data_IF_190767246032
#
_entry.id   IF_190767246032
#
_cell.length_a   1.000
_cell.length_b   1.000
_cell.length_c   1.000
_cell.angle_alpha   90.00
_cell.angle_beta   90.00
_cell.angle_gamma   90.00
#
_symmetry.space_group_name_H-M   'P 1'
#
loop_
_entity.id
_entity.type
_entity.pdbx_description
1 polymer ?
#
# COMPACT_ATOMS: atom_id res chain seq x y z
N UNK A 1 -15.95 -4.18 16.40
CA UNK A 1 -15.09 -2.59 16.37
C UNK A 1 -16.00 -2.11 14.93
N UNK A 2 -16.15 -0.84 14.80
CA UNK A 2 -17.15 -0.37 13.70
C UNK A 2 -15.49 -0.10 12.36
N UNK A 3 -15.68 -0.26 11.18
CA UNK A 3 -14.96 -0.65 10.08
C UNK A 3 -15.75 -0.34 8.66
N UNK A 4 -15.10 0.79 8.32
CA UNK A 4 -15.49 1.72 6.69
C UNK A 4 -14.50 0.96 6.25
N UNK A 5 -15.21 0.75 4.77
CA UNK A 5 -14.26 0.49 3.17
C UNK A 5 -14.89 1.69 2.38
N UNK A 6 -13.60 2.48 2.43
CA UNK A 6 -13.79 3.78 1.23
C UNK A 6 -13.03 3.45 0.00
N UNK A 7 -14.12 4.36 -1.21
CA UNK A 7 -13.08 4.76 -2.46
C UNK A 7 -13.71 5.94 -2.67
N UNK A 8 -12.33 6.82 -2.39
CA UNK A 8 -11.88 7.99 -2.57
C UNK A 8 -11.03 8.76 -3.34
N UNK A 9 -11.06 9.86 -3.88
CA UNK A 9 -10.43 10.90 -4.30
C UNK A 9 -10.15 12.20 -3.70
N UNK A 10 -9.41 13.12 -4.14
CA UNK A 10 -9.04 14.54 -4.01
C UNK A 10 -7.98 15.02 -4.62
N UNK A 11 -8.21 16.28 -5.26
CA UNK A 11 -7.04 16.66 -6.04
C UNK A 11 -5.85 17.22 -5.31
N UNK A 12 -5.96 17.48 -4.16
CA UNK A 12 -4.32 18.01 -3.38
C UNK A 12 -3.83 16.21 -3.32
N UNK A 13 -3.79 15.41 -3.37
CA UNK A 13 -3.06 14.17 -3.44
C UNK A 13 -1.69 13.80 -4.08
N UNK A 14 -0.98 14.33 -2.70
CA UNK A 14 0.83 14.24 -3.07
C UNK A 14 0.59 12.80 -4.32
N UNK A 15 0.47 11.65 -3.40
CA UNK A 15 0.46 10.37 -4.05
C UNK A 15 -0.48 10.33 -5.43
N UNK A 16 -1.75 10.95 -5.33
CA UNK A 16 -2.44 10.16 -6.58
C UNK A 16 -2.50 11.03 -7.59
N UNK A 17 -2.02 12.50 -7.73
CA UNK A 17 -1.69 12.69 -8.91
C UNK A 17 -0.54 12.13 -9.71
N UNK A 18 0.22 11.93 -8.92
CA UNK A 18 1.45 10.83 -9.58
C UNK A 18 0.78 9.49 -10.07
N UNK A 19 0.19 8.80 -9.32
CA UNK A 19 -0.34 7.22 -9.52
C UNK A 19 -0.98 7.68 -10.84
N UNK A 20 -1.99 8.82 -11.22
CA UNK A 20 -2.52 8.97 -12.45
C UNK A 20 -1.53 9.68 -13.48
N UNK A 21 -0.60 10.24 -13.23
CA UNK A 21 0.41 10.82 -14.34
C UNK A 21 1.21 9.72 -14.52
N UNK A 22 1.98 8.85 -13.81
CA UNK A 22 2.79 8.19 -14.40
C UNK A 22 2.04 6.27 -14.99
N UNK A 23 1.15 6.07 -14.30
CA UNK A 23 0.10 4.92 -14.46
C UNK A 23 0.69 3.90 -13.34
N UNK A 24 1.36 4.31 -12.60
CA UNK A 24 1.41 3.42 -11.45
C UNK A 24 0.59 3.36 -10.54
N UNK A 25 0.35 1.97 -9.20
CA UNK A 25 -0.11 2.10 -8.26
C UNK A 25 0.80 2.63 -6.99
N UNK A 26 0.26 3.26 -5.95
CA UNK A 26 0.90 3.36 -4.61
C UNK A 26 0.54 2.48 -3.25
N UNK A 27 1.09 1.77 -2.62
CA UNK A 27 0.51 0.66 -1.26
C UNK A 27 1.22 1.73 -0.03
N UNK A 28 0.10 1.98 0.62
CA UNK A 28 0.99 3.05 1.41
C UNK A 28 0.40 3.08 3.08
N UNK A 29 0.57 3.61 4.22
CA UNK A 29 0.61 3.89 5.56
C UNK A 29 0.98 5.21 5.76
N UNK A 30 0.04 6.59 6.19
CA UNK A 30 -0.25 7.26 6.94
C UNK A 30 0.40 6.78 8.41
N UNK A 31 1.55 7.34 8.71
CA UNK A 31 2.25 7.36 9.63
C UNK A 31 1.51 8.09 10.90
N UNK A 32 1.56 9.48 10.34
CA UNK A 32 1.48 10.71 11.97
C UNK A 32 1.47 12.04 10.92
N UNK A 33 1.21 12.85 12.06
CA UNK A 33 0.55 14.17 11.79
C UNK A 33 1.49 15.01 12.92
N UNK A 34 1.76 16.17 12.41
CA UNK A 34 2.15 17.38 13.38
C UNK A 34 1.96 18.59 12.59
N UNK A 35 2.25 19.66 13.41
CA UNK A 35 2.02 21.15 13.33
C UNK A 35 3.19 21.96 14.18
N UNK A 36 3.53 22.56 12.92
CA UNK A 36 4.83 23.32 13.35
C UNK A 36 4.52 24.94 12.84
N UNK A 37 4.04 25.95 13.70
CA UNK A 37 3.42 26.89 13.23
C UNK A 37 2.26 26.85 12.91
N UNK A 38 2.06 27.42 11.62
CA UNK A 38 1.04 27.76 10.48
C UNK A 38 1.14 26.65 9.64
N UNK A 39 2.14 25.60 9.58
CA UNK A 39 1.90 24.38 8.69
C UNK A 39 1.59 23.10 9.90
N UNK A 40 1.01 22.22 8.71
CA UNK A 40 0.69 20.67 8.70
C UNK A 40 1.87 19.91 7.72
N UNK A 41 2.40 18.72 8.72
CA UNK A 41 2.87 17.90 8.02
C UNK A 41 2.66 16.48 8.22
N UNK A 42 3.01 15.83 7.19
CA UNK A 42 2.36 14.62 7.34
C UNK A 42 3.42 13.71 6.49
N UNK A 43 4.04 12.38 7.55
CA UNK A 43 4.40 11.37 7.51
C UNK A 43 4.10 9.79 6.67
N UNK A 44 4.33 10.15 5.14
CA UNK A 44 3.75 8.07 4.47
C UNK A 44 4.97 6.87 4.54
N UNK A 45 4.74 6.42 4.76
CA UNK A 45 5.06 5.24 3.43
C UNK A 45 4.85 4.97 2.29
N UNK A 46 5.01 4.65 1.29
CA UNK A 46 4.50 4.17 0.74
C UNK A 46 5.33 2.93 -0.50
N UNK A 47 4.86 2.29 -1.02
CA UNK A 47 5.43 1.01 -1.75
C UNK A 47 5.28 1.57 -3.27
N UNK A 48 5.90 1.75 -4.16
CA UNK A 48 5.58 1.61 -5.59
C UNK A 48 5.61 0.69 -6.35
N UNK A 49 4.33 0.32 -7.28
CA UNK A 49 3.88 -0.84 -7.96
C UNK A 49 3.98 -0.50 -9.23
N UNK A 50 4.56 -1.17 -10.11
CA UNK A 50 4.57 -1.24 -11.56
C UNK A 50 6.02 -1.02 -12.35
N UNK A 51 5.78 -0.51 -13.70
CA UNK A 51 6.94 -0.35 -14.66
C UNK A 51 8.19 0.08 -14.16
N UNK A 52 9.28 -0.01 -13.24
CA UNK A 52 10.37 0.53 -13.02
C UNK A 52 10.62 1.72 -13.62
N UNK A 53 10.92 1.62 -14.94
CA UNK A 53 11.02 3.69 -15.46
C UNK A 53 9.87 4.88 -14.82
N UNK A 54 8.76 4.04 -14.74
CA UNK A 54 7.90 4.90 -14.37
C UNK A 54 7.76 5.05 -13.09
N UNK A 55 8.26 3.95 -11.93
CA UNK A 55 8.81 4.49 -10.71
C UNK A 55 9.76 5.37 -10.42
N UNK A 56 10.84 5.26 -11.37
CA UNK A 56 11.84 6.04 -11.46
C UNK A 56 11.22 7.56 -11.37
N UNK A 57 10.48 7.83 -12.74
CA UNK A 57 9.60 8.83 -12.78
C UNK A 57 9.52 9.45 -12.16
N UNK A 58 8.26 8.78 -11.05
CA UNK A 58 7.07 9.42 -9.87
C UNK A 58 8.14 9.71 -8.92
N UNK A 59 9.35 9.09 -8.58
CA UNK A 59 10.40 9.41 -7.62
C UNK A 59 11.11 10.87 -7.60
N UNK A 60 11.43 10.75 -8.76
CA UNK A 60 12.24 11.94 -9.23
C UNK A 60 11.23 13.37 -9.21
N UNK A 61 9.69 13.17 -10.03
CA UNK A 61 8.93 14.06 -9.68
C UNK A 61 8.64 14.72 -8.46
N UNK A 62 8.87 13.80 -7.59
CA UNK A 62 8.21 13.23 -5.93
C UNK A 62 9.35 14.68 -5.00
N UNK A 63 10.43 14.14 -5.39
CA UNK A 63 12.17 15.16 -5.47
C UNK A 63 12.09 16.31 -5.39
N UNK A 64 11.12 16.82 -6.74
CA UNK A 64 11.33 18.31 -7.05
C UNK A 64 10.01 18.69 -6.59
N UNK A 65 9.13 17.94 -5.66
CA UNK A 65 8.12 18.85 -5.12
C UNK A 65 8.57 19.70 -4.30
N UNK A 66 8.04 20.96 -4.13
CA UNK A 66 8.47 21.77 -3.02
C UNK A 66 7.73 21.54 -1.30
N UNK A 67 6.92 20.91 -1.55
CA UNK A 67 5.73 20.53 -0.29
C UNK A 67 6.42 19.34 0.11
N UNK A 68 7.44 18.94 -0.09
CA UNK A 68 8.22 16.81 0.50
C UNK A 68 9.47 17.57 1.17
N UNK A 69 9.25 17.23 1.88
CA UNK A 69 10.15 16.96 3.18
C UNK A 69 11.09 15.71 3.65
N UNK A 70 12.36 15.42 3.81
CA UNK A 70 12.93 14.07 4.33
C UNK A 70 12.56 13.06 3.58
N UNK A 71 12.84 13.16 2.20
CA UNK A 71 12.30 12.11 1.27
C UNK A 71 13.84 11.11 1.05
N UNK A 72 13.36 9.63 2.00
CA UNK A 72 14.18 8.25 1.73
C UNK A 72 13.85 7.57 0.82
N UNK A 73 14.41 6.94 0.02
CA UNK A 73 14.13 6.34 -1.03
C UNK A 73 14.54 4.83 -0.97
N UNK A 74 14.17 3.44 -0.88
CA UNK A 74 14.87 2.24 -0.67
C UNK A 74 14.30 0.87 -2.07
N UNK A 75 14.98 0.99 -3.22
CA UNK A 75 14.04 0.31 -4.05
C UNK A 75 13.07 0.63 -4.60
N UNK A 76 12.12 0.27 -4.47
CA UNK A 76 10.33 1.09 -5.14
C UNK A 76 9.64 1.45 -3.65
N UNK A 77 10.20 1.58 -2.68
CA UNK A 77 9.42 2.16 -1.36
C UNK A 77 9.98 3.22 -0.61
N UNK A 78 9.27 4.52 -0.57
CA UNK A 78 9.56 5.61 -0.05
C UNK A 78 9.43 5.89 0.95
N UNK A 79 9.73 6.68 1.57
CA UNK A 79 9.30 7.54 2.92
C UNK A 79 9.79 8.95 3.15
N UNK A 80 8.69 9.76 3.30
CA UNK A 80 8.70 11.10 2.94
C UNK A 80 7.80 12.07 4.14
N UNK A 81 8.45 12.95 4.31
CA UNK A 81 7.19 13.98 5.09
C UNK A 81 6.72 15.04 4.22
N UNK A 82 5.15 15.20 4.22
CA UNK A 82 4.43 16.53 3.14
C UNK A 82 4.12 17.34 3.68
N UNK A 83 3.91 18.42 3.76
CA UNK A 83 3.75 19.55 3.99
C UNK A 83 2.49 19.95 3.08
N UNK A 84 1.27 20.40 4.44
CA UNK A 84 0.13 20.85 3.41
C UNK A 84 -0.36 21.85 4.37
N UNK A 85 -0.49 23.32 3.79
CA UNK A 85 -0.88 24.77 3.85
C UNK A 85 -1.75 25.05 4.66
N UNK A 86 -1.99 25.25 6.15
CA UNK A 86 -3.19 25.37 7.09
C UNK A 86 -4.15 25.97 6.84
N UNK A 87 -4.11 26.60 5.66
CA UNK A 87 -5.29 26.99 5.04
C UNK A 87 -6.44 25.98 4.38
N UNK A 88 -5.78 24.31 4.43
CA UNK A 88 -6.67 23.07 4.00
C UNK A 88 -6.79 22.41 4.97
N UNK A 89 -8.08 22.44 5.29
CA UNK A 89 -8.67 21.94 6.87
C UNK A 89 -8.48 20.20 6.72
N UNK A 90 -7.72 19.86 5.92
CA UNK A 90 -8.02 18.32 5.44
C UNK A 90 -6.58 17.77 6.33
N UNK A 91 -5.61 18.41 7.47
CA UNK A 91 -5.30 17.66 8.26
C UNK A 91 -5.36 17.40 9.60
N UNK A 92 -6.35 18.01 10.17
CA UNK A 92 -7.50 17.83 11.28
C UNK A 92 -8.46 16.28 10.70
N UNK A 93 -8.76 15.90 9.09
CA UNK A 93 -10.14 15.33 9.18
C UNK A 93 -9.14 13.72 8.78
N UNK A 94 -7.72 13.89 8.42
CA UNK A 94 -7.22 13.03 8.08
C UNK A 94 -6.86 11.99 9.03
N UNK A 95 -6.41 12.46 10.28
CA UNK A 95 -5.83 12.01 11.45
C UNK A 95 -6.11 12.47 12.68
N UNK A 96 -7.60 11.27 12.72
CA UNK A 96 -8.14 11.04 13.77
C UNK A 96 -7.73 10.51 14.75
N UNK A 97 -6.86 10.56 15.97
CA UNK A 97 -6.29 9.83 16.93
C UNK A 97 -6.92 8.48 17.10
N UNK A 98 -8.61 8.63 17.09
CA UNK A 98 -9.44 7.73 17.57
C UNK A 98 -9.86 6.44 16.30
N UNK A 99 -8.97 6.86 14.81
CA UNK A 99 -9.50 5.98 14.00
C UNK A 99 -8.31 5.57 13.41
N UNK A 100 -8.18 4.46 12.68
CA UNK A 100 -6.79 3.73 12.84
C UNK A 100 -7.16 3.14 11.16
N UNK A 101 -5.94 3.20 10.30
CA UNK A 101 -6.01 2.34 8.75
C UNK A 101 -5.78 0.81 9.43
N UNK A 102 -7.00 0.23 9.17
CA UNK A 102 -6.60 -1.27 9.43
C UNK A 102 -5.83 -2.18 8.22
N UNK A 103 -5.71 -1.33 7.10
CA UNK A 103 -4.99 -2.14 5.75
C UNK A 103 -4.46 -0.70 5.26
N UNK A 104 -3.11 -0.96 4.43
CA UNK A 104 -2.77 -0.10 3.70
C UNK A 104 -3.32 0.94 3.09
N UNK A 105 -3.63 1.97 2.63
CA UNK A 105 -4.04 2.77 1.44
C UNK A 105 -3.63 2.22 0.40
N UNK A 106 -4.31 1.96 -0.60
CA UNK A 106 -4.20 1.39 -2.24
C UNK A 106 -4.44 2.52 -2.92
N UNK A 107 -3.51 3.13 -3.87
CA UNK A 107 -3.90 4.92 -4.84
C UNK A 107 -3.89 4.01 -6.12
N UNK A 108 -4.83 3.87 -6.65
CA UNK A 108 -5.11 3.29 -8.28
C UNK A 108 -4.15 4.02 -9.30
N UNK A 109 -4.26 3.59 -10.60
CA UNK A 109 -3.49 4.46 -11.50
C UNK A 109 -4.40 5.52 -12.33
N UNK A 110 -5.84 5.04 -11.24
CA UNK A 110 -6.64 6.61 -11.87
C UNK A 110 -6.10 8.13 -10.62
N UNK A 111 -5.68 7.62 -9.50
CA UNK A 111 -5.72 8.40 -8.34
C UNK A 111 -6.49 8.43 -7.61
N UNK A 112 -7.33 7.51 -7.36
CA UNK A 112 -8.74 6.96 -6.36
C UNK A 112 -7.80 6.05 -5.37
N UNK A 113 -8.46 6.54 -4.20
CA UNK A 113 -7.61 5.75 -2.99
C UNK A 113 -8.86 5.07 -2.28
N UNK A 114 -8.54 3.61 -2.06
CA UNK A 114 -9.24 2.89 -1.13
C UNK A 114 -8.47 2.51 0.27
N UNK A 115 -9.63 2.77 1.39
CA UNK A 115 -9.44 3.05 2.52
C UNK A 115 -9.91 2.08 3.31
N UNK A 116 -9.49 0.90 4.16
CA UNK A 116 -10.00 0.80 5.36
C UNK A 116 -9.57 0.80 6.92
N UNK A 117 -10.53 1.76 7.28
CA UNK A 117 -10.77 2.37 8.36
C UNK A 117 -11.59 1.60 9.28
N UNK A 118 -11.02 1.66 11.12
CA UNK A 118 -11.69 1.40 11.81
C UNK A 118 -11.60 2.35 12.98
N UNK A 119 -12.71 2.46 13.66
CA UNK A 119 -13.01 2.77 15.44
C UNK A 119 -13.59 2.45 16.30
N UNK A 120 -13.50 1.93 17.52
CA UNK A 120 -14.36 1.61 18.45
C UNK A 120 -15.82 2.50 18.28
N UNK A 121 -16.10 3.34 18.25
CA UNK A 121 -16.96 4.30 17.88
C UNK A 121 -17.30 4.77 16.54
N UNK A 122 -18.95 4.23 16.18
CA UNK A 122 -19.53 4.69 15.22
C UNK A 122 -19.77 6.03 14.75
N UNK A 123 -19.80 6.78 15.58
CA UNK A 123 -20.23 8.15 15.53
C UNK A 123 -18.88 9.02 14.92
N UNK A 124 -17.83 8.12 15.81
CA UNK A 124 -16.78 8.91 15.55
C UNK A 124 -16.26 9.06 13.74
N UNK A 125 -16.26 7.43 13.56
CA UNK A 125 -16.02 6.71 12.10
C UNK A 125 -17.25 7.66 11.19
N UNK A 126 -18.26 7.49 11.09
CA UNK A 126 -19.34 8.76 10.28
C UNK A 126 -19.12 10.19 10.21
N UNK A 127 -18.62 11.09 11.42
CA UNK A 127 -18.60 12.24 11.59
C UNK A 127 -17.13 12.57 11.21
N UNK A 128 -15.99 11.82 10.80
CA UNK A 128 -15.36 11.37 10.12
C UNK A 128 -15.16 11.31 8.57
N UNK A 129 -16.27 10.49 8.28
CA UNK A 129 -16.31 10.19 6.47
C UNK A 129 -16.99 11.39 6.17
N UNK A 130 -18.66 12.00 6.94
CA UNK A 130 -19.12 13.32 6.89
C UNK A 130 -18.36 14.65 6.20
N UNK A 131 -16.88 14.64 7.20
CA UNK A 131 -15.79 15.85 7.40
C UNK A 131 -15.45 15.85 6.32
N UNK A 132 -15.14 14.53 5.60
CA UNK A 132 -14.24 14.08 4.27
C UNK A 132 -15.11 14.92 3.01
N UNK A 133 -16.18 14.68 3.22
CA UNK A 133 -16.96 15.04 2.31
C UNK A 133 -17.25 16.39 2.21
N UNK A 134 -17.19 17.21 2.95
CA UNK A 134 -17.35 18.40 2.90
C UNK A 134 -16.17 19.06 2.72
N UNK A 135 -15.08 18.44 3.01
CA UNK A 135 -13.59 18.96 2.66
C UNK A 135 -13.32 18.51 0.83
N UNK A 136 -14.30 18.28 0.24
CA UNK A 136 -14.43 18.38 -1.07
C UNK A 136 -13.79 16.78 -1.77
N UNK A 137 -14.06 15.97 -0.67
CA UNK A 137 -13.41 14.26 -1.34
C UNK A 137 -14.46 14.07 -2.21
N UNK A 138 -14.21 13.27 -3.04
CA UNK A 138 -15.64 12.23 -3.72
C UNK A 138 -14.88 11.04 -3.06
N UNK A 139 -16.14 10.71 -2.00
CA UNK A 139 -16.01 9.46 -1.20
C UNK A 139 -17.21 8.81 -1.31
N UNK A 140 -17.06 7.35 -1.93
CA UNK A 140 -18.03 6.45 -2.02
C UNK A 140 -17.61 5.73 -0.73
N UNK A 141 -18.85 5.39 -0.07
CA UNK A 141 -18.76 4.44 0.97
C UNK A 141 -19.25 2.93 0.45
N UNK A 142 -18.13 2.00 0.53
CA UNK A 142 -17.89 0.47 0.18
C UNK A 142 -18.80 0.17 0.91
N UNK A 143 -18.87 -0.31 2.34
CA UNK A 143 -18.88 -0.73 3.39
C UNK A 143 -19.04 -0.13 4.74
N UNK A 144 -20.33 0.24 5.48
CA UNK A 144 -19.63 0.74 7.07
C UNK A 144 -20.66 -0.24 7.70
N UNK A 145 -19.86 -1.18 8.81
CA UNK A 145 -20.60 -2.20 9.74
C UNK A 145 -20.17 -2.46 10.94
N UNK A 146 -20.48 -2.89 12.13
CA UNK A 146 -19.70 -3.59 13.33
C UNK A 146 -19.48 -5.04 12.80
N UNK A 147 -17.73 -5.20 13.35
CA UNK A 147 -17.45 -6.68 13.26
C UNK A 147 -16.00 -6.66 13.80
N UNK A 148 -16.00 -8.12 14.26
CA UNK A 148 -14.42 -8.53 14.32
C UNK A 148 -13.32 -8.75 13.67
N UNK A 149 -12.40 -7.72 14.01
CA UNK A 149 -11.00 -7.99 13.48
C UNK A 149 -10.53 -9.11 13.50
N UNK A 150 -10.67 -9.72 12.07
CA UNK A 150 -9.80 -11.07 12.05
C UNK A 150 -8.05 -10.58 11.57
N UNK A 151 -7.83 -9.78 11.36
CA UNK A 151 -6.48 -9.49 11.12
C UNK A 151 -6.48 -8.05 10.70
N UNK A 152 -5.17 -7.50 11.60
CA UNK A 152 -4.79 -6.11 11.24
C UNK A 152 -3.76 -6.36 10.57
N UNK A 153 -3.31 -5.79 9.01
CA UNK A 153 -2.39 -5.28 8.64
C UNK A 153 -0.93 -4.65 8.98
N UNK A 154 0.13 -5.39 9.40
CA UNK A 154 1.29 -4.88 9.35
C UNK A 154 2.12 -4.43 8.53
N UNK A 155 2.46 -3.54 7.61
CA UNK A 155 3.27 -3.28 6.75
C UNK A 155 4.83 -3.96 6.87
N UNK A 156 4.77 -5.01 5.70
CA UNK A 156 6.59 -5.80 6.24
C UNK A 156 7.08 -4.77 4.49
N UNK A 157 8.30 -4.42 4.56
CA UNK A 157 8.80 -3.87 3.31
C UNK A 157 8.93 -5.55 2.26
N UNK A 158 8.14 -5.50 1.36
CA UNK A 158 8.20 -7.14 0.52
C UNK A 158 9.57 -6.79 -0.06
N UNK A 159 10.21 -7.81 -0.01
CA UNK A 159 11.90 -7.79 -1.04
C UNK A 159 10.99 -7.37 -2.40
N UNK A 160 11.86 -7.25 -3.00
CA UNK A 160 12.06 -6.50 -4.28
C UNK A 160 11.87 -8.13 -5.39
N UNK A 161 10.88 -8.41 -5.83
CA UNK A 161 11.04 -9.32 -6.86
C UNK A 161 11.35 -9.12 -8.37
N UNK A 162 12.45 -9.80 -9.20
CA UNK A 162 12.37 -9.48 -10.47
C UNK A 162 10.93 -9.67 -11.12
N UNK A 163 10.42 -9.43 -12.04
CA UNK A 163 9.24 -10.10 -13.01
C UNK A 163 9.25 -11.96 -13.01
N UNK A 164 10.55 -12.54 -13.48
CA UNK A 164 10.54 -13.85 -13.67
C UNK A 164 10.44 -14.64 -12.33
N UNK A 165 10.90 -14.03 -11.00
CA UNK A 165 10.61 -14.35 -9.67
C UNK A 165 9.07 -14.14 -8.97
N UNK A 166 8.49 -12.87 -9.77
CA UNK A 166 7.15 -12.57 -8.99
C UNK A 166 6.79 -13.33 -9.65
N UNK A 167 6.63 -13.47 -11.12
CA UNK A 167 5.82 -14.65 -12.25
C UNK A 167 5.81 -16.40 -11.67
N UNK A 168 6.88 -16.65 -11.25
CA UNK A 168 7.46 -18.16 -10.52
C UNK A 168 6.76 -18.80 -9.19
N UNK A 169 7.21 -17.58 -8.20
CA UNK A 169 6.18 -17.83 -7.17
C UNK A 169 4.87 -17.71 -6.86
N UNK A 170 4.11 -16.82 -7.80
CA UNK A 170 2.56 -16.86 -8.30
C UNK A 170 2.05 -17.95 -8.99
N UNK A 171 2.79 -18.64 -9.27
CA UNK A 171 2.22 -19.74 -10.35
C UNK A 171 2.21 -20.99 -9.63
N UNK A 172 3.47 -20.99 -9.05
CA UNK A 172 3.60 -21.95 -7.96
C UNK A 172 2.50 -21.93 -6.62
N UNK A 173 2.33 -20.75 -5.76
CA UNK A 173 0.97 -20.16 -4.93
C UNK A 173 0.01 -20.86 -5.62
N UNK A 174 -0.43 -20.28 -6.92
CA UNK A 174 -1.38 -20.62 -7.36
C UNK A 174 -2.18 -22.21 -7.85
N UNK A 175 -1.33 -22.80 -8.40
CA UNK A 175 -0.85 -24.18 -8.43
C UNK A 175 -1.53 -24.76 -7.52
N UNK A 176 -1.09 -24.64 -6.24
CA UNK A 176 -0.69 -25.57 -5.05
C UNK A 176 0.23 -26.23 -5.42
N UNK A 177 1.35 -25.58 -5.39
CA UNK A 177 2.96 -26.62 -5.08
C UNK A 177 3.69 -26.81 -4.12
N UNK A 178 2.41 -25.44 -3.03
CA UNK A 178 2.99 -25.30 -1.52
C UNK A 178 1.89 -26.15 -0.74
N UNK A 179 1.06 -27.15 -1.71
CA UNK A 179 -0.32 -27.24 -0.80
C UNK A 179 0.59 -29.16 -0.26
N UNK A 180 -0.20 -29.61 1.02
CA UNK A 180 0.33 -30.69 1.16
C UNK A 180 -1.10 -31.61 1.14
N UNK A 181 -0.62 -33.11 -0.12
CA UNK A 181 -0.32 -33.32 -1.18
C UNK A 181 -0.33 -32.03 -1.80
N UNK A 182 1.24 -31.99 -2.27
CA UNK A 182 1.44 -31.10 -3.90
C UNK A 182 0.38 -31.48 -4.72
N UNK A 183 -0.40 -30.57 -5.59
CA UNK A 183 -0.97 -30.80 -6.39
C UNK A 183 -0.48 -30.49 -7.73
N UNK A 184 0.58 -29.94 -7.98
CA UNK A 184 1.65 -30.02 -9.59
C UNK A 184 3.30 -30.40 -9.03
N UNK A 185 4.15 -30.81 -9.96
CA UNK A 185 5.36 -30.64 -10.44
C UNK A 185 5.58 -29.62 -11.08
N UNK A 186 7.50 -28.80 -10.19
CA UNK A 186 8.03 -28.25 -11.02
C UNK A 186 8.03 -28.15 -12.41
N UNK A 187 8.28 -28.98 -12.86
CA UNK A 187 8.25 -29.23 -14.53
C UNK A 187 6.80 -29.08 -15.12
N UNK A 188 5.44 -29.24 -15.01
CA UNK A 188 4.30 -28.64 -15.24
C UNK A 188 4.19 -26.98 -15.36
N UNK A 189 4.47 -26.58 -13.82
CA UNK A 189 5.08 -25.08 -14.14
C UNK A 189 6.25 -24.45 -14.99
N UNK A 190 7.17 -24.96 -14.85
CA UNK A 190 7.99 -24.72 -15.88
C UNK A 190 7.75 -24.62 -18.02
N UNK A 191 6.61 -25.66 -17.90
CA UNK A 191 6.11 -25.61 -19.17
C UNK A 191 4.74 -24.73 -19.11
N UNK A 192 4.38 -24.55 -18.32
CA UNK A 192 3.20 -23.17 -18.00
C UNK A 192 3.69 -22.45 -17.95
N UNK A 193 4.49 -22.04 -17.57
CA UNK A 193 5.61 -20.36 -17.60
C UNK A 193 6.18 -20.09 -19.09
N UNK A 194 6.44 -21.16 -20.04
CA UNK A 194 7.13 -21.35 -21.58
C UNK A 194 8.78 -20.96 -20.90
N UNK A 195 9.33 -21.83 -20.23
CA UNK A 195 10.52 -21.53 -19.70
C UNK A 195 11.42 -22.90 -19.28
N UNK A 196 12.84 -22.94 -19.76
CA UNK A 196 13.43 -24.39 -18.79
C UNK A 196 12.52 -24.65 -17.57
N UNK A 197 12.61 -25.84 -17.11
CA UNK A 197 12.42 -26.26 -15.54
C UNK A 197 13.87 -25.63 -14.63
N UNK A 198 15.45 -25.63 -15.59
CA UNK A 198 16.31 -24.86 -14.85
C UNK A 198 16.49 -23.45 -14.48
N UNK A 199 15.48 -22.19 -15.04
CA UNK A 199 15.33 -21.10 -15.27
C UNK A 199 14.15 -21.01 -14.14
N UNK A 200 12.72 -21.70 -14.48
CA UNK A 200 11.96 -21.64 -13.22
C UNK A 200 12.41 -21.95 -11.99
N UNK A 201 13.17 -23.31 -11.63
CA UNK A 201 14.02 -23.63 -10.40
C UNK A 201 14.41 -22.50 -9.82
N UNK A 202 15.68 -21.95 -11.03
CA UNK A 202 16.13 -20.56 -10.28
C UNK A 202 15.09 -19.41 -9.68
N UNK A 203 14.32 -19.06 -10.50
CA UNK A 203 13.29 -17.83 -10.25
C UNK A 203 12.74 -18.23 -9.11
N UNK A 204 12.22 -19.21 -9.07
CA UNK A 204 11.42 -20.06 -7.49
C UNK A 204 12.22 -20.11 -6.35
N UNK A 205 13.42 -20.46 -7.03
CA UNK A 205 14.43 -20.32 -5.42
C UNK A 205 14.83 -18.85 -5.35
N UNK A 206 15.40 -17.96 -5.88
CA UNK A 206 15.79 -16.66 -5.91
C UNK A 206 14.21 -16.31 -5.23
N UNK A 207 13.38 -16.06 -5.82
CA UNK A 207 12.12 -15.61 -4.75
C UNK A 207 11.85 -16.12 -3.34
N UNK A 208 11.54 -17.33 -2.81
CA UNK A 208 11.67 -18.11 -1.78
C UNK A 208 12.96 -17.13 -0.74
N UNK A 209 14.18 -17.23 -1.18
CA UNK A 209 15.35 -17.03 -0.82
C UNK A 209 14.93 -15.26 -0.36
N UNK A 210 14.02 -14.59 -0.66
CA UNK A 210 14.25 -12.97 -0.84
C UNK A 210 12.61 -13.15 0.38
N UNK A 211 11.91 -13.83 0.38
CA UNK A 211 10.70 -14.00 0.86
C UNK A 211 10.77 -14.70 2.28
N UNK A 212 11.19 -15.82 2.23
CA UNK A 212 11.03 -16.70 3.26
C UNK A 212 11.73 -16.25 4.72
N UNK A 213 12.97 -15.73 4.76
CA UNK A 213 13.83 -14.68 5.82
C UNK A 213 12.71 -13.99 6.64
N UNK A 214 11.92 -12.83 5.47
CA UNK A 214 11.25 -11.86 6.53
C UNK A 214 9.99 -12.28 6.87
N UNK A 215 9.71 -13.51 6.23
CA UNK A 215 8.20 -13.93 6.90
C UNK A 215 8.66 -14.87 7.90
N UNK A 216 9.50 -15.56 8.31
CA UNK A 216 10.16 -16.77 9.38
C UNK A 216 10.57 -15.81 10.88
N UNK A 217 10.82 -14.44 10.65
CA UNK A 217 11.33 -13.58 11.53
C UNK A 217 9.76 -13.30 12.33
N UNK A 218 8.73 -13.27 11.82
CA UNK A 218 7.42 -12.81 12.24
C UNK A 218 6.49 -14.17 12.30
N UNK A 219 6.94 -15.43 12.53
CA UNK A 219 6.52 -16.74 13.02
C UNK A 219 6.52 -16.83 14.47
N UNK A 220 5.99 -16.33 15.09
CA UNK A 220 5.77 -16.71 16.81
C UNK A 220 5.98 -18.11 17.44
N UNK A 221 6.33 -18.30 17.71
CA UNK A 221 6.25 -19.70 18.44
C UNK A 221 5.42 -19.83 19.47
N UNK A 222 4.08 -20.89 19.42
CA UNK A 222 2.98 -21.20 20.11
C UNK A 222 2.87 -21.52 21.14
#
# INVERSE_FOLDING_TARGET
>A
MWVAKLKLKHEDCVIGRRCKRFHIISIGIPFNSYKEGDKSYFSHFETLVGDNEKIHLFIEDLKDDPSIHNLEVQGNSIFFVNEVPSQQTIPTTHYNNKIFFIKPVVVDEKGFESWEIGSWNEEILRGFIVNLQKEHFDVKILKLQNEKLNEIYFPQVMPFLTKGQKRAIELATQRGYYNFPRKIELKDLASEAGISLSTFREHLRKAEKKVMPDLIRNVRDE
#
